data_IF_084773121135
#
_entry.id   IF_084773121135
#
_cell.length_a   1.000
_cell.length_b   1.000
_cell.length_c   1.000
_cell.angle_alpha   90.00
_cell.angle_beta   90.00
_cell.angle_gamma   90.00
#
_symmetry.space_group_name_H-M   'P 1'
#
loop_
_entity.id
_entity.type
_entity.pdbx_description
1 polymer ?
#
# COMPACT_ATOMS: atom_id res chain seq x y z
N UNK A 1 86.86 -16.62 -22.28
CA UNK A 1 88.15 -17.45 -22.15
C UNK A 1 87.53 -18.14 -21.68
N UNK A 2 87.32 -19.72 -21.87
CA UNK A 2 88.74 -20.16 -20.75
C UNK A 2 88.01 -20.66 -19.83
N UNK A 3 87.94 -22.50 -19.47
CA UNK A 3 88.20 -24.03 -19.43
C UNK A 3 87.09 -24.49 -19.06
N UNK A 4 86.25 -25.44 -19.26
CA UNK A 4 87.14 -27.01 -19.82
C UNK A 4 87.61 -27.69 -18.53
N UNK A 5 86.84 -28.80 -18.27
CA UNK A 5 86.85 -29.63 -17.45
C UNK A 5 85.74 -30.45 -17.21
N UNK A 6 84.69 -31.49 -17.84
CA UNK A 6 85.64 -32.83 -17.51
C UNK A 6 85.65 -33.69 -16.57
N UNK A 7 84.75 -34.28 -16.24
CA UNK A 7 85.43 -35.41 -15.66
C UNK A 7 84.28 -36.84 -15.39
N UNK A 8 84.84 -37.73 -16.79
CA UNK A 8 83.73 -38.58 -16.88
C UNK A 8 83.41 -39.87 -15.83
N UNK A 9 82.79 -40.12 -15.46
CA UNK A 9 82.94 -41.75 -14.49
C UNK A 9 81.70 -42.08 -15.37
N UNK A 10 81.93 -43.17 -15.43
CA UNK A 10 81.15 -44.62 -16.69
C UNK A 10 81.06 -46.14 -15.57
N UNK A 11 80.24 -45.95 -16.09
CA UNK A 11 79.72 -47.62 -16.15
C UNK A 11 78.68 -48.02 -14.10
N UNK A 12 77.65 -47.99 -14.53
CA UNK A 12 76.38 -48.93 -13.29
C UNK A 12 75.46 -48.43 -13.67
N UNK A 13 75.20 -49.55 -15.18
CA UNK A 13 73.48 -50.64 -15.36
C UNK A 13 73.19 -50.72 -14.03
N UNK A 14 72.52 -50.49 -13.20
CA UNK A 14 71.13 -51.10 -12.96
C UNK A 14 70.16 -50.74 -13.46
N UNK A 15 69.42 -50.73 -14.18
CA UNK A 15 67.80 -50.73 -14.66
C UNK A 15 67.21 -51.41 -13.53
N UNK A 16 66.87 -50.81 -12.24
CA UNK A 16 65.54 -51.27 -11.18
C UNK A 16 64.74 -50.44 -12.41
N UNK A 17 64.22 -51.26 -13.36
CA UNK A 17 62.59 -51.67 -13.70
C UNK A 17 61.81 -51.45 -12.24
N UNK A 18 61.48 -50.33 -11.83
CA UNK A 18 60.76 -51.16 -10.54
C UNK A 18 59.63 -51.40 -11.61
N UNK A 19 59.24 -52.69 -11.34
CA UNK A 19 57.96 -52.95 -12.10
C UNK A 19 56.70 -52.86 -10.68
N UNK A 20 56.02 -51.53 -10.77
CA UNK A 20 55.18 -51.17 -10.53
C UNK A 20 53.75 -51.60 -11.03
N UNK A 21 53.62 -52.74 -12.15
CA UNK A 21 52.62 -53.31 -12.59
C UNK A 21 51.49 -54.03 -11.60
N UNK A 22 52.30 -54.32 -10.49
CA UNK A 22 51.01 -54.97 -9.76
C UNK A 22 50.37 -54.51 -8.40
N UNK A 23 51.32 -53.04 -8.20
CA UNK A 23 50.25 -52.56 -7.37
C UNK A 23 49.42 -51.64 -7.09
N UNK A 24 49.19 -51.21 -8.81
CA UNK A 24 48.33 -50.16 -9.34
C UNK A 24 46.93 -51.09 -9.27
N UNK A 25 47.34 -52.66 -9.92
CA UNK A 25 46.02 -53.54 -9.86
C UNK A 25 45.16 -53.98 -8.37
N UNK A 26 46.23 -54.29 -7.68
CA UNK A 26 45.74 -54.58 -6.08
C UNK A 26 44.82 -53.10 -5.41
N UNK A 27 45.44 -51.84 -5.41
CA UNK A 27 44.95 -50.89 -5.34
C UNK A 27 43.70 -50.68 -5.90
N UNK A 28 43.55 -50.41 -7.42
CA UNK A 28 42.30 -50.23 -8.09
C UNK A 28 41.14 -51.22 -7.49
N UNK A 29 41.33 -52.79 -7.37
CA UNK A 29 40.73 -53.91 -6.71
C UNK A 29 39.73 -53.39 -5.29
N UNK A 30 40.97 -52.92 -4.46
CA UNK A 30 40.39 -51.94 -3.44
C UNK A 30 39.49 -51.44 -2.85
N UNK A 31 39.71 -49.88 -4.36
CA UNK A 31 38.94 -48.94 -4.14
C UNK A 31 37.74 -49.63 -5.14
N UNK A 32 37.91 -50.34 -6.16
CA UNK A 32 36.08 -50.83 -6.47
C UNK A 32 35.35 -51.31 -5.25
N UNK A 33 36.18 -52.42 -4.33
CA UNK A 33 35.30 -52.75 -3.40
C UNK A 33 34.94 -51.92 -2.45
N UNK A 34 35.71 -50.84 -2.46
CA UNK A 34 35.44 -50.27 -1.27
C UNK A 34 34.49 -49.09 -1.21
N UNK A 35 34.02 -49.11 -3.11
CA UNK A 35 32.65 -47.87 -3.75
C UNK A 35 31.78 -48.43 -3.96
N UNK A 36 32.00 -49.87 -4.44
CA UNK A 36 30.50 -50.95 -4.04
C UNK A 36 29.92 -51.30 -2.44
N UNK A 37 31.03 -51.08 -1.53
CA UNK A 37 30.37 -51.39 -0.30
C UNK A 37 29.60 -49.92 0.31
N UNK A 38 29.88 -48.55 -0.34
CA UNK A 38 29.12 -47.41 -0.34
C UNK A 38 28.33 -47.38 -1.15
N UNK A 39 27.70 -47.95 -2.17
CA UNK A 39 26.84 -48.05 -3.11
C UNK A 39 25.44 -48.40 -1.61
N UNK A 40 25.81 -49.69 -1.10
CA UNK A 40 24.72 -49.99 -0.34
C UNK A 40 24.12 -48.94 0.37
N UNK A 41 24.85 -47.99 1.55
CA UNK A 41 24.32 -46.85 2.10
C UNK A 41 23.96 -45.82 0.86
N UNK A 42 23.92 -45.79 -0.05
CA UNK A 42 23.76 -44.45 -1.33
C UNK A 42 22.45 -45.33 -1.69
N UNK A 43 22.04 -46.64 -1.40
CA UNK A 43 20.44 -47.27 -1.88
C UNK A 43 19.70 -46.98 -0.69
N UNK A 44 20.63 -47.25 0.81
CA UNK A 44 19.54 -46.92 2.07
C UNK A 44 18.79 -45.47 2.16
N UNK A 45 20.35 -44.25 1.82
CA UNK A 45 19.45 -43.06 1.41
C UNK A 45 18.46 -43.15 0.86
N UNK A 46 18.74 -43.61 -0.53
CA UNK A 46 17.52 -43.43 -1.29
C UNK A 46 16.12 -43.79 -0.69
N UNK A 47 16.16 -44.68 -0.47
CA UNK A 47 15.05 -45.22 0.41
C UNK A 47 14.18 -44.44 1.40
N UNK A 48 14.82 -43.53 2.03
CA UNK A 48 14.22 -43.01 3.20
C UNK A 48 14.04 -41.35 2.48
N UNK A 49 15.18 -40.87 1.51
CA UNK A 49 15.31 -39.77 1.00
C UNK A 49 13.61 -38.99 0.69
N UNK A 50 13.12 -39.55 0.82
CA UNK A 50 11.31 -38.94 0.73
C UNK A 50 10.56 -39.16 1.71
N UNK A 51 11.00 -39.46 2.36
CA UNK A 51 10.38 -39.64 4.06
C UNK A 51 10.82 -38.88 5.49
N UNK A 52 12.30 -39.54 5.56
CA UNK A 52 13.33 -39.05 7.09
C UNK A 52 14.42 -38.35 5.75
N UNK A 53 14.25 -37.34 6.32
CA UNK A 53 15.61 -36.40 5.70
C UNK A 53 16.90 -36.93 6.94
N UNK A 54 16.53 -36.83 7.87
CA UNK A 54 17.60 -37.10 8.55
C UNK A 54 18.73 -38.78 8.43
N UNK A 55 17.44 -39.80 8.44
CA UNK A 55 18.45 -40.75 8.26
C UNK A 55 18.67 -41.13 6.94
N UNK A 56 18.08 -40.46 6.22
CA UNK A 56 18.76 -39.83 4.82
C UNK A 56 20.02 -39.74 4.19
N UNK A 57 20.36 -38.79 5.41
CA UNK A 57 21.82 -37.35 5.64
C UNK A 57 22.63 -38.30 5.99
N UNK A 58 22.41 -39.39 7.29
CA UNK A 58 23.34 -39.88 7.73
C UNK A 58 23.69 -41.42 6.90
N UNK A 59 22.93 -42.31 6.31
CA UNK A 59 22.96 -42.90 5.14
C UNK A 59 24.21 -42.59 3.93
N UNK A 60 23.62 -40.91 3.31
CA UNK A 60 24.52 -40.52 2.30
C UNK A 60 25.92 -40.13 2.98
N UNK A 61 26.04 -39.71 3.98
CA UNK A 61 27.29 -39.76 5.08
C UNK A 61 28.47 -40.59 4.80
N UNK A 62 27.77 -41.99 5.31
CA UNK A 62 28.36 -42.75 5.12
C UNK A 62 28.78 -43.78 3.60
N UNK A 63 27.89 -43.18 2.74
CA UNK A 63 28.22 -43.21 1.48
C UNK A 63 29.57 -42.36 0.83
N UNK A 64 29.21 -40.95 1.36
CA UNK A 64 30.52 -40.04 0.97
C UNK A 64 31.89 -40.58 1.83
N UNK A 65 32.00 -41.23 2.56
CA UNK A 65 32.93 -41.63 3.24
C UNK A 65 33.83 -42.57 2.73
N UNK A 66 32.72 -43.12 1.93
CA UNK A 66 33.34 -44.60 1.17
C UNK A 66 33.72 -44.52 0.06
N UNK A 67 33.30 -43.24 -0.79
CA UNK A 67 33.71 -42.86 -2.15
C UNK A 67 34.95 -42.05 -2.01
N UNK A 68 35.14 -41.32 -0.54
CA UNK A 68 36.34 -40.45 -0.16
C UNK A 68 37.44 -41.58 -0.39
N UNK A 69 37.18 -42.26 0.94
CA UNK A 69 38.51 -43.54 0.67
C UNK A 69 38.63 -44.30 -0.26
N UNK A 70 37.40 -44.49 -1.53
CA UNK A 70 38.07 -45.24 -2.73
C UNK A 70 38.96 -44.53 -2.90
N UNK A 71 38.42 -43.14 -3.46
CA UNK A 71 39.52 -41.88 -4.32
C UNK A 71 40.86 -42.04 -3.70
N UNK A 72 40.88 -42.15 -2.32
CA UNK A 72 42.39 -41.84 -1.42
C UNK A 72 43.30 -43.15 -1.76
N UNK A 73 42.67 -44.42 -2.06
CA UNK A 73 43.27 -45.39 -2.41
C UNK A 73 43.19 -45.85 -3.70
N UNK A 74 42.84 -44.88 -5.09
CA UNK A 74 43.30 -45.07 -6.04
C UNK A 74 42.10 -44.03 -7.11
N UNK A 75 42.53 -42.86 -6.99
CA UNK A 75 42.14 -41.59 -7.92
C UNK A 75 41.73 -42.15 -9.19
N UNK A 76 42.80 -42.68 -9.85
CA UNK A 76 42.21 -42.56 -11.45
C UNK A 76 41.10 -43.72 -11.43
N UNK A 77 40.98 -44.91 -10.76
CA UNK A 77 39.86 -45.88 -10.91
C UNK A 77 38.84 -45.60 -10.98
N UNK A 78 38.50 -44.28 -9.94
CA UNK A 78 37.51 -43.50 -9.45
C UNK A 78 36.96 -42.72 -10.96
N UNK A 79 37.77 -42.07 -11.43
CA UNK A 79 37.94 -40.94 -12.30
C UNK A 79 37.58 -42.14 -14.05
N UNK A 80 38.30 -42.79 -14.20
CA UNK A 80 38.01 -43.14 -15.29
C UNK A 80 36.95 -44.28 -15.58
N UNK A 81 36.30 -45.23 -14.14
CA UNK A 81 35.57 -46.10 -14.98
C UNK A 81 34.39 -45.53 -14.82
N UNK A 82 34.04 -45.91 -15.95
CA UNK A 82 32.44 -45.64 -16.25
C UNK A 82 31.38 -46.04 -15.32
N UNK A 83 31.65 -47.42 -14.77
CA UNK A 83 30.50 -47.42 -13.74
C UNK A 83 30.69 -47.02 -12.66
N UNK A 84 31.75 -47.08 -11.95
CA UNK A 84 31.64 -45.77 -10.97
C UNK A 84 31.19 -44.21 -11.37
N UNK A 85 31.72 -43.66 -12.33
CA UNK A 85 30.98 -42.13 -12.87
C UNK A 85 29.65 -42.31 -12.67
N UNK A 86 28.72 -43.68 -13.24
CA UNK A 86 27.62 -43.48 -13.80
C UNK A 86 26.71 -43.81 -12.08
N UNK A 87 27.15 -44.06 -11.34
CA UNK A 87 26.49 -44.75 -9.98
C UNK A 87 26.69 -43.71 -9.08
N UNK A 88 28.08 -42.55 -8.88
CA UNK A 88 28.38 -41.64 -8.48
C UNK A 88 27.10 -40.48 -8.39
N UNK A 89 27.08 -40.19 -10.23
CA UNK A 89 26.09 -38.99 -10.67
C UNK A 89 24.85 -39.58 -10.18
N UNK A 90 23.91 -41.03 -10.42
CA UNK A 90 23.01 -41.55 -9.63
C UNK A 90 23.11 -41.28 -8.33
N UNK A 91 23.92 -41.48 -7.46
CA UNK A 91 24.00 -41.29 -5.93
C UNK A 91 23.78 -39.43 -6.03
N UNK A 92 24.64 -38.45 -6.57
CA UNK A 92 24.26 -36.75 -6.21
C UNK A 92 22.75 -36.66 -6.24
N UNK A 93 21.70 -37.59 -7.18
CA UNK A 93 20.31 -37.09 -7.32
C UNK A 93 19.26 -37.60 -5.76
N UNK A 94 20.16 -38.43 -5.30
CA UNK A 94 19.77 -38.73 -3.90
C UNK A 94 20.38 -37.81 -3.00
N UNK A 95 21.61 -36.66 -2.89
CA UNK A 95 21.14 -36.01 -2.56
C UNK A 95 20.78 -34.54 -2.85
N UNK A 96 19.93 -34.12 -4.16
CA UNK A 96 19.57 -33.57 -4.63
C UNK A 96 17.60 -34.04 -3.94
N UNK A 97 17.77 -34.87 -3.41
CA UNK A 97 16.43 -35.81 -2.97
C UNK A 97 16.37 -35.13 -1.82
N UNK A 98 16.88 -35.58 -0.27
CA UNK A 98 17.19 -35.26 0.83
C UNK A 98 17.41 -33.48 1.04
N UNK A 99 18.04 -32.84 0.04
CA UNK A 99 18.08 -31.44 0.36
C UNK A 99 16.69 -30.98 0.15
N UNK A 100 16.10 -31.61 -1.19
CA UNK A 100 14.72 -31.12 -1.24
C UNK A 100 13.50 -31.22 -0.35
N UNK A 101 13.85 -32.72 0.56
CA UNK A 101 12.93 -33.14 1.46
C UNK A 101 13.62 -31.68 2.30
N UNK A 102 14.68 -31.35 3.12
CA UNK A 102 14.60 -30.84 4.05
C UNK A 102 14.31 -28.91 3.63
N UNK A 103 14.13 -29.01 2.56
CA UNK A 103 13.87 -27.50 1.83
C UNK A 103 12.43 -27.51 1.85
N UNK A 104 11.61 -29.02 1.99
CA UNK A 104 10.31 -28.40 1.89
C UNK A 104 9.39 -27.80 2.66
N UNK A 105 10.16 -28.34 4.31
CA UNK A 105 9.46 -27.65 5.78
C UNK A 105 9.90 -26.33 5.88
N UNK A 106 10.47 -25.73 5.37
CA UNK A 106 11.12 -24.60 5.22
C UNK A 106 10.43 -23.72 4.32
N UNK A 107 10.05 -24.22 3.00
CA UNK A 107 9.14 -23.53 2.10
C UNK A 107 7.78 -23.40 2.19
N UNK A 108 7.01 -24.84 2.74
CA UNK A 108 5.52 -25.24 3.49
C UNK A 108 5.76 -23.67 4.69
N UNK A 109 6.20 -23.34 5.47
CA UNK A 109 6.60 -22.47 6.55
C UNK A 109 6.18 -21.20 6.08
N UNK A 110 7.17 -21.28 5.11
CA UNK A 110 6.92 -19.33 4.28
C UNK A 110 5.37 -19.66 3.79
N UNK A 111 5.31 -20.51 2.80
CA UNK A 111 4.02 -20.09 2.19
C UNK A 111 2.89 -19.73 3.41
N UNK A 112 2.82 -20.59 4.47
CA UNK A 112 2.14 -20.14 5.43
C UNK A 112 1.90 -18.91 5.48
N UNK A 113 2.86 -18.54 5.95
CA UNK A 113 3.12 -16.73 6.31
C UNK A 113 3.01 -16.04 4.94
N UNK A 114 2.53 -16.09 3.76
CA UNK A 114 2.06 -15.90 2.63
C UNK A 114 0.69 -15.71 2.84
N UNK A 115 0.04 -16.92 3.20
CA UNK A 115 -1.43 -16.78 3.45
C UNK A 115 -1.72 -15.59 4.67
N UNK A 116 -1.26 -15.61 5.64
CA UNK A 116 -0.72 -14.42 6.95
C UNK A 116 -1.11 -13.32 6.05
N UNK A 117 0.04 -12.97 5.21
CA UNK A 117 0.20 -11.60 4.76
C UNK A 117 -0.98 -11.18 4.34
N UNK A 118 -1.80 -12.21 3.37
CA UNK A 118 -2.89 -11.99 2.27
C UNK A 118 -4.22 -11.72 3.11
N UNK A 119 -4.33 -12.56 4.50
CA UNK A 119 -5.34 -11.66 5.59
C UNK A 119 -5.36 -10.67 5.86
N UNK A 120 -3.47 -10.59 6.69
CA UNK A 120 -3.66 -9.11 6.92
C UNK A 120 -3.90 -7.90 6.44
N UNK A 121 -3.47 -8.38 5.05
CA UNK A 121 -3.96 -7.03 3.44
C UNK A 121 -5.75 -7.09 3.50
N UNK A 122 -6.12 -8.56 3.88
CA UNK A 122 -8.15 -7.92 3.29
C UNK A 122 -8.18 -7.46 5.01
N UNK A 123 -7.98 -7.12 6.18
CA UNK A 123 -8.15 -6.85 6.78
C UNK A 123 -7.45 -5.18 7.06
N UNK A 124 -7.19 -4.55 6.31
CA UNK A 124 -6.45 -3.22 6.31
C UNK A 124 -5.17 -3.27 7.44
N UNK A 125 -4.50 -4.68 7.89
CA UNK A 125 -3.51 -4.56 8.61
C UNK A 125 -1.96 -4.15 8.12
N UNK A 126 -1.92 -3.40 7.41
CA UNK A 126 -0.81 -2.89 6.84
C UNK A 126 0.71 -3.44 8.05
N UNK A 127 0.69 -3.39 9.01
CA UNK A 127 2.02 -3.11 9.62
C UNK A 127 2.06 -4.78 9.79
N UNK A 128 0.99 -5.44 10.27
CA UNK A 128 0.87 -7.16 10.35
C UNK A 128 1.55 -7.76 9.67
N UNK A 129 0.54 -7.06 7.48
CA UNK A 129 0.88 -7.39 6.45
C UNK A 129 2.26 -7.81 6.33
N UNK A 130 3.20 -6.43 6.63
CA UNK A 130 4.79 -6.12 6.15
C UNK A 130 5.65 -7.17 7.34
N UNK A 131 5.11 -7.26 8.34
CA UNK A 131 6.01 -8.12 9.49
C UNK A 131 6.18 -9.33 9.12
N UNK A 132 4.57 -9.97 8.48
CA UNK A 132 4.30 -11.70 8.03
C UNK A 132 5.16 -11.58 6.97
N UNK A 133 5.39 -10.25 5.68
CA UNK A 133 5.95 -10.33 4.40
C UNK A 133 6.98 -10.67 5.18
N UNK A 134 7.96 -9.66 5.78
CA UNK A 134 9.30 -10.65 6.13
C UNK A 134 9.72 -12.11 6.92
N UNK A 135 9.07 -12.11 7.45
CA UNK A 135 9.01 -13.76 8.13
C UNK A 135 8.75 -14.96 6.45
N UNK A 136 8.01 -14.18 5.80
CA UNK A 136 7.94 -15.19 4.47
C UNK A 136 9.59 -15.33 3.76
N UNK A 137 9.90 -13.70 3.32
CA UNK A 137 10.74 -13.46 2.50
C UNK A 137 12.26 -14.53 3.72
N UNK A 138 11.98 -14.18 4.50
CA UNK A 138 13.31 -14.92 5.70
C UNK A 138 13.24 -16.49 5.46
N UNK A 139 12.14 -17.24 6.13
CA UNK A 139 12.02 -18.39 5.52
C UNK A 139 12.20 -18.97 3.97
N UNK A 140 11.71 -18.37 3.44
CA UNK A 140 11.44 -18.37 1.74
C UNK A 140 13.38 -18.57 1.26
N UNK A 141 14.37 -17.26 1.59
CA UNK A 141 15.33 -17.74 1.60
C UNK A 141 15.79 -18.48 2.40
N UNK A 142 15.61 -18.88 3.09
CA UNK A 142 16.88 -20.00 3.81
C UNK A 142 16.00 -21.58 3.23
N UNK A 143 14.89 -21.90 2.67
CA UNK A 143 14.48 -22.73 1.72
C UNK A 143 15.26 -23.15 0.69
N UNK A 144 15.56 -21.74 -0.37
CA UNK A 144 16.24 -21.50 -1.49
C UNK A 144 17.97 -21.77 -1.19
N UNK A 145 18.27 -21.43 0.02
CA UNK A 145 19.65 -21.80 0.19
C UNK A 145 19.82 -23.38 0.43
N UNK A 146 19.06 -23.77 1.22
CA UNK A 146 18.82 -25.16 1.53
C UNK A 146 19.58 -26.25 -0.14
N UNK A 147 17.98 -25.94 -1.08
CA UNK A 147 18.27 -26.08 -2.35
C UNK A 147 17.54 -24.67 -3.52
N UNK A 148 17.83 -24.23 -4.78
CA UNK A 148 16.74 -24.04 -5.29
C UNK A 148 15.81 -24.96 -6.18
N UNK A 149 15.97 -26.11 -6.24
CA UNK A 149 15.26 -27.21 -6.56
C UNK A 149 13.85 -27.46 -6.19
N UNK A 150 13.44 -26.96 -5.26
CA UNK A 150 12.96 -26.92 -4.29
C UNK A 150 11.32 -26.57 -4.56
N UNK A 151 11.53 -25.39 -5.51
CA UNK A 151 10.64 -24.55 -5.96
C UNK A 151 9.78 -25.41 -7.83
N UNK A 152 10.72 -26.32 -8.18
CA UNK A 152 10.44 -27.27 -9.24
C UNK A 152 9.65 -28.62 -8.54
N UNK A 153 9.15 -28.60 -7.79
CA UNK A 153 8.27 -29.49 -6.89
C UNK A 153 6.80 -29.21 -7.19
N UNK A 154 6.01 -29.88 -8.08
CA UNK A 154 4.40 -29.25 -7.43
C UNK A 154 4.17 -27.98 -8.21
N UNK A 155 3.28 -27.56 -7.29
CA UNK A 155 2.87 -26.09 -7.56
C UNK A 155 3.60 -25.14 -6.56
N UNK A 156 4.65 -25.27 -5.69
CA UNK A 156 5.45 -24.25 -5.09
C UNK A 156 5.86 -23.57 -5.88
N UNK A 157 6.55 -23.87 -7.00
CA UNK A 157 7.14 -22.75 -7.58
C UNK A 157 6.23 -21.40 -7.87
N UNK A 158 5.08 -21.64 -8.41
CA UNK A 158 3.78 -20.67 -8.76
C UNK A 158 3.47 -20.21 -7.08
N UNK A 159 3.37 -20.92 -6.34
CA UNK A 159 3.37 -20.48 -5.07
C UNK A 159 3.62 -19.71 -4.93
N UNK A 160 5.44 -19.40 -4.40
CA UNK A 160 6.21 -18.52 -3.74
C UNK A 160 5.74 -17.29 -4.73
N UNK A 161 5.89 -17.22 -6.38
CA UNK A 161 5.73 -15.89 -7.53
C UNK A 161 4.81 -15.42 -7.10
N UNK A 162 3.40 -16.09 -6.72
CA UNK A 162 2.09 -15.39 -5.96
C UNK A 162 2.68 -14.53 -4.60
N UNK A 163 3.66 -15.06 -3.61
CA UNK A 163 3.70 -14.79 -2.53
C UNK A 163 4.48 -13.20 -3.19
N UNK A 164 5.35 -13.36 -3.86
CA UNK A 164 6.16 -12.18 -4.09
C UNK A 164 5.31 -11.23 -4.43
N UNK A 165 4.41 -11.23 -5.63
CA UNK A 165 3.59 -10.34 -5.42
C UNK A 165 2.81 -9.65 -4.60
N UNK A 166 2.49 -10.00 -3.60
CA UNK A 166 2.23 -9.36 -2.42
C UNK A 166 3.31 -8.05 -1.95
N UNK A 167 4.16 -7.83 -2.42
CA UNK A 167 5.26 -6.87 -1.80
C UNK A 167 4.59 -5.51 -2.66
N UNK A 168 4.13 -5.28 -4.04
CA UNK A 168 3.46 -4.87 -4.26
C UNK A 168 2.28 -4.08 -3.81
N UNK A 169 1.32 -5.44 -3.42
CA UNK A 169 0.15 -4.83 -2.53
C UNK A 169 0.55 -4.00 -1.59
N UNK A 170 1.59 -4.75 -0.77
CA UNK A 170 1.78 -4.39 0.26
C UNK A 170 2.13 -2.53 0.55
N UNK A 171 3.14 -2.14 -0.79
CA UNK A 171 3.79 -0.75 -1.25
C UNK A 171 2.36 -0.18 -1.25
N UNK A 172 1.51 -0.94 -2.80
CA UNK A 172 0.49 0.13 -2.75
C UNK A 172 -0.37 0.29 -1.79
N UNK A 173 -0.77 -0.44 -1.25
CA UNK A 173 -1.88 -0.24 0.01
C UNK A 173 -1.04 1.01 1.07
N UNK A 174 0.53 0.94 1.54
CA UNK A 174 0.89 2.18 1.94
C UNK A 174 0.79 3.29 1.34
N UNK A 175 0.96 3.55 0.14
CA UNK A 175 0.94 4.65 -0.47
C UNK A 175 -0.43 4.91 -0.52
N UNK A 176 -1.46 4.34 -0.80
CA UNK A 176 -2.86 4.55 -0.43
C UNK A 176 -3.15 5.37 0.62
N UNK A 177 -2.49 4.84 1.77
CA UNK A 177 -2.98 5.16 3.31
C UNK A 177 -1.99 6.40 3.57
N UNK A 178 -1.01 6.65 3.00
CA UNK A 178 -0.71 7.89 3.36
C UNK A 178 -1.10 9.32 2.06
N UNK A 179 -1.80 8.54 1.43
CA UNK A 179 -2.30 9.78 0.82
C UNK A 179 -3.71 10.00 1.63
N UNK A 180 -4.34 9.26 1.76
CA UNK A 180 -5.47 9.23 2.80
C UNK A 180 -5.05 10.39 4.04
N UNK A 181 -4.16 9.79 4.55
CA UNK A 181 -3.75 10.92 5.81
C UNK A 181 -3.46 11.93 5.67
N UNK A 182 -2.83 12.46 4.42
CA UNK A 182 -2.06 13.98 3.54
C UNK A 182 -4.04 14.35 3.08
N UNK A 183 -4.80 13.97 2.78
CA UNK A 183 -5.86 14.30 2.61
C UNK A 183 -6.71 14.81 3.68
N UNK A 184 -6.73 13.67 4.98
CA UNK A 184 -7.70 14.14 6.01
C UNK A 184 -6.61 15.36 6.58
N UNK A 185 -5.36 15.58 6.93
CA UNK A 185 -4.93 16.62 7.44
C UNK A 185 -5.37 18.02 6.76
N UNK A 186 -5.09 17.89 4.94
CA UNK A 186 -5.42 18.97 4.23
C UNK A 186 -6.91 19.37 4.53
N UNK A 187 -7.81 18.45 4.59
CA UNK A 187 -9.34 19.10 4.90
C UNK A 187 -9.61 19.34 6.38
N UNK A 188 -8.82 18.88 7.08
CA UNK A 188 -9.05 19.36 8.68
C UNK A 188 -8.52 21.46 8.60
N UNK A 189 -7.57 20.97 8.45
CA UNK A 189 -6.84 22.36 7.98
C UNK A 189 -7.81 23.42 7.36
N UNK A 190 -8.50 22.70 6.07
CA UNK A 190 -9.71 23.45 5.66
C UNK A 190 -10.61 23.96 6.28
N UNK A 191 -11.23 23.16 7.30
CA UNK A 191 -12.12 23.75 8.30
C UNK A 191 -11.22 24.63 9.36
N UNK A 192 -10.46 24.40 9.96
CA UNK A 192 -9.68 24.90 10.54
C UNK A 192 -9.54 26.61 10.03
N UNK A 193 -9.82 26.73 8.78
CA UNK A 193 -9.73 28.15 8.52
C UNK A 193 -11.05 28.84 8.50
N UNK A 194 -12.20 27.97 8.29
CA UNK A 194 -13.49 28.28 8.10
C UNK A 194 -13.61 28.89 9.78
N UNK A 195 -13.16 27.95 10.77
CA UNK A 195 -13.44 28.33 11.97
C UNK A 195 -12.23 29.42 12.25
N UNK A 196 -10.97 29.70 12.16
CA UNK A 196 -10.77 31.14 12.22
C UNK A 196 -11.60 32.31 11.38
N UNK A 197 -11.70 32.06 10.49
CA UNK A 197 -12.69 33.62 9.80
C UNK A 197 -13.90 33.53 10.88
N UNK A 198 -14.33 32.38 11.15
CA UNK A 198 -15.58 32.46 12.26
C UNK A 198 -15.42 33.53 12.76
N UNK A 199 -14.36 33.32 13.98
CA UNK A 199 -13.88 33.91 14.47
C UNK A 199 -13.36 35.09 14.89
N UNK A 200 -13.59 35.53 13.57
CA UNK A 200 -13.05 37.03 12.90
C UNK A 200 -14.23 37.92 12.90
N UNK A 201 -15.19 37.07 12.47
CA UNK A 201 -16.27 38.05 11.77
C UNK A 201 -17.37 37.79 13.32
N UNK A 202 -17.42 36.92 14.07
CA UNK A 202 -18.35 37.01 15.55
C UNK A 202 -17.49 38.25 16.45
N UNK A 203 -16.24 38.71 16.25
CA UNK A 203 -14.97 39.98 16.80
C UNK A 203 -15.61 40.81 16.37
N UNK A 204 -16.58 41.12 14.91
CA UNK A 204 -16.64 42.42 14.36
C UNK A 204 -18.35 42.58 14.56
N UNK A 205 -19.04 41.47 14.41
CA UNK A 205 -20.27 41.86 14.74
C UNK A 205 -20.38 41.93 16.60
N UNK A 206 -19.58 41.88 17.34
CA UNK A 206 -19.86 42.28 19.03
C UNK A 206 -19.30 43.59 19.27
N UNK A 207 -18.71 44.14 18.02
CA UNK A 207 -17.89 46.10 18.29
C UNK A 207 -19.60 46.94 17.74
N UNK A 208 -19.47 48.09 18.36
CA UNK A 208 -20.22 48.68 18.17
C UNK A 208 -20.93 49.23 16.95
N UNK A 209 -22.14 48.65 16.29
CA UNK A 209 -22.54 48.75 14.81
C UNK A 209 -22.87 50.41 14.21
N UNK A 210 -22.15 51.40 14.49
CA UNK A 210 -22.54 52.69 14.00
C UNK A 210 -22.57 52.72 13.11
N UNK A 211 -21.84 52.13 12.06
CA UNK A 211 -21.65 52.19 10.78
C UNK A 211 -21.85 51.68 9.78
N UNK A 212 -22.14 51.83 8.20
CA UNK A 212 -22.66 50.85 7.63
C UNK A 212 -21.44 50.46 7.06
N UNK A 213 -20.11 50.42 7.08
CA UNK A 213 -19.17 49.99 6.73
C UNK A 213 -18.85 48.55 7.50
N UNK A 214 -18.85 48.37 8.59
CA UNK A 214 -18.72 46.87 9.39
C UNK A 214 -19.30 46.04 9.00
N UNK A 215 -20.95 46.31 8.63
CA UNK A 215 -21.95 45.56 8.31
C UNK A 215 -21.63 44.79 6.70
N UNK A 216 -20.94 45.88 6.13
CA UNK A 216 -20.12 44.85 4.28
C UNK A 216 -19.22 44.84 4.95
N UNK A 217 -18.31 44.66 5.59
CA UNK A 217 -17.20 44.19 5.98
C UNK A 217 -17.78 42.55 6.47
N UNK A 218 -18.54 42.09 7.79
CA UNK A 218 -18.85 41.42 7.56
C UNK A 218 -19.70 40.42 6.76
N UNK A 219 -20.19 41.21 6.14
CA UNK A 219 -20.91 40.03 4.87
C UNK A 219 -19.94 39.75 3.99
N UNK A 220 -18.59 40.69 3.35
CA UNK A 220 -17.73 39.81 3.27
C UNK A 220 -17.31 38.94 3.68
N UNK A 221 -17.07 38.83 5.01
CA UNK A 221 -15.92 36.98 5.48
C UNK A 221 -17.31 36.55 5.48
N UNK A 222 -18.61 36.63 5.66
CA UNK A 222 -19.36 35.70 5.53
C UNK A 222 -19.13 34.80 3.94
N UNK A 223 -19.23 35.77 3.19
CA UNK A 223 -19.36 35.18 1.63
C UNK A 223 -18.13 34.11 1.98
N UNK A 224 -16.92 34.99 2.45
CA UNK A 224 -15.29 33.96 2.60
C UNK A 224 -15.49 32.67 3.15
N UNK A 225 -16.76 32.74 4.33
CA UNK A 225 -16.57 31.71 5.15
C UNK A 225 -17.61 30.67 4.41
N UNK A 226 -18.32 30.57 3.86
CA UNK A 226 -19.23 29.86 3.05
C UNK A 226 -18.39 29.69 1.27
N UNK A 227 -17.51 30.59 1.13
CA UNK A 227 -17.30 29.41 0.05
C UNK A 227 -15.70 29.11 0.26
N UNK A 228 -14.80 28.87 1.62
CA UNK A 228 -14.16 27.79 2.22
C UNK A 228 -14.93 26.96 2.69
N UNK A 229 -16.02 26.82 3.59
CA UNK A 229 -16.90 25.72 3.99
C UNK A 229 -17.44 24.49 2.29
N UNK A 230 -17.86 25.50 1.31
CA UNK A 230 -18.18 25.02 0.32
C UNK A 230 -16.86 23.66 -0.68
N UNK A 231 -15.57 24.54 -0.10
CA UNK A 231 -14.36 24.05 -0.72
C UNK A 231 -14.24 23.09 0.08
N UNK A 232 -14.14 23.17 1.77
CA UNK A 232 -13.56 21.75 2.38
C UNK A 232 -14.77 21.03 2.31
N UNK A 233 -16.35 20.97 2.76
CA UNK A 233 -16.83 20.23 2.51
C UNK A 233 -16.40 18.93 1.04
N UNK A 234 -16.07 20.30 -0.05
CA UNK A 234 -15.81 19.05 -1.74
C UNK A 234 -14.54 18.18 -1.24
N UNK A 235 -13.72 18.67 -0.24
CA UNK A 235 -12.52 17.95 0.45
C UNK A 235 -12.57 16.93 0.97
N UNK A 236 -13.70 16.78 1.85
CA UNK A 236 -14.05 15.96 2.77
C UNK A 236 -15.04 14.86 1.64
N UNK A 237 -16.24 14.99 0.95
CA UNK A 237 -16.51 14.15 -0.07
C UNK A 237 -15.53 13.04 -1.15
N UNK A 238 -14.23 13.97 -1.37
CA UNK A 238 -13.55 13.06 -2.06
C UNK A 238 -12.42 12.66 -1.21
N UNK A 239 -12.41 12.81 0.10
CA UNK A 239 -11.19 12.19 1.17
C UNK A 239 -12.66 10.96 1.81
N UNK A 240 -13.76 10.88 2.40
CA UNK A 240 -14.88 9.99 1.51
C UNK A 240 -14.54 9.27 0.21
N UNK A 241 -14.44 9.22 -0.50
CA UNK A 241 -14.33 8.38 -1.63
C UNK A 241 -13.03 7.73 -1.69
N UNK A 242 -11.89 8.09 -1.47
CA UNK A 242 -10.59 7.89 -1.54
C UNK A 242 -10.55 6.76 -0.02
N UNK A 243 -10.94 6.84 0.77
CA UNK A 243 -11.10 6.09 2.44
C UNK A 243 -11.65 5.15 1.70
N UNK A 244 -12.77 5.29 1.46
CA UNK A 244 -13.67 4.33 1.02
C UNK A 244 -13.08 2.84 0.53
N UNK A 245 -12.36 3.53 -0.98
CA UNK A 245 -11.70 2.83 -1.35
C UNK A 245 -10.19 1.78 -0.93
N UNK A 246 -9.70 2.35 -0.11
CA UNK A 246 -8.56 2.24 0.72
C UNK A 246 -8.67 1.41 2.13
N UNK A 247 -10.20 1.18 2.53
CA UNK A 247 -10.71 0.58 3.80
C UNK A 247 -9.72 1.20 5.30
N UNK A 248 -10.08 2.77 4.85
CA UNK A 248 -8.97 3.20 5.94
C UNK A 248 -9.97 3.94 6.46
N UNK A 249 -10.27 4.56 8.24
CA UNK A 249 -11.09 4.78 9.00
C UNK A 249 -10.55 6.25 9.05
N UNK A 250 -11.10 7.38 9.12
CA UNK A 250 -10.73 8.33 9.03
C UNK A 250 -12.26 9.28 9.43
N UNK A 251 -13.34 8.89 9.84
CA UNK A 251 -14.32 9.79 9.98
C UNK A 251 -14.38 10.54 11.33
N UNK A 252 -14.14 10.30 12.11
CA UNK A 252 -14.90 11.49 13.49
C UNK A 252 -14.29 12.45 13.89
N UNK A 253 -13.13 12.68 13.47
CA UNK A 253 -12.24 14.35 13.56
C UNK A 253 -12.90 15.31 12.10
N UNK A 254 -13.09 14.75 10.82
CA UNK A 254 -13.52 15.23 9.84
C UNK A 254 -15.52 15.95 9.75
N UNK A 255 -15.38 14.63 10.33
CA UNK A 255 -17.62 14.75 10.69
C UNK A 255 -17.25 15.84 11.82
N UNK A 256 -16.60 15.66 13.38
CA UNK A 256 -16.89 16.77 14.07
C UNK A 256 -16.59 18.47 13.38
N UNK A 257 -14.81 17.99 12.85
CA UNK A 257 -14.48 19.67 12.21
C UNK A 257 -15.47 20.36 11.54
N UNK A 258 -16.58 19.14 10.36
CA UNK A 258 -17.38 19.90 9.44
C UNK A 258 -18.28 20.40 10.25
N UNK A 259 -19.13 19.73 11.24
CA UNK A 259 -20.28 20.15 11.93
C UNK A 259 -19.99 21.21 12.58
N UNK A 260 -18.78 21.58 13.28
CA UNK A 260 -18.48 22.84 13.92
C UNK A 260 -18.48 24.07 12.98
N UNK A 261 -18.22 23.74 11.92
CA UNK A 261 -17.89 24.75 10.89
C UNK A 261 -18.95 25.11 10.40
N UNK A 262 -20.05 23.92 10.33
CA UNK A 262 -21.56 24.52 9.75
C UNK A 262 -22.36 25.15 10.76
N UNK A 263 -22.30 24.82 12.16
CA UNK A 263 -22.52 25.58 12.77
C UNK A 263 -22.17 26.88 12.80
N UNK A 264 -20.97 26.98 12.91
CA UNK A 264 -20.45 28.65 13.14
C UNK A 264 -21.01 29.46 11.85
N UNK A 265 -21.33 28.91 10.69
CA UNK A 265 -21.73 29.54 9.82
C UNK A 265 -23.24 30.22 9.96
N UNK A 266 -23.98 29.15 10.42
CA UNK A 266 -25.59 29.61 10.80
C UNK A 266 -25.64 30.24 12.14
N UNK A 267 -24.62 30.48 12.66
CA UNK A 267 -24.46 31.29 14.09
C UNK A 267 -24.30 32.72 13.18
N UNK A 268 -23.19 32.62 12.38
CA UNK A 268 -23.18 34.06 12.11
C UNK A 268 -24.53 34.71 11.05
N UNK A 269 -24.78 33.67 9.95
CA UNK A 269 -26.03 34.33 9.78
C UNK A 269 -27.06 34.78 10.41
N UNK A 270 -27.68 34.54 11.27
CA UNK A 270 -28.36 34.77 12.03
C UNK A 270 -28.10 35.87 13.07
N UNK A 271 -26.85 35.95 13.31
CA UNK A 271 -26.65 37.27 13.66
C UNK A 271 -26.54 38.51 13.18
N UNK A 272 -26.02 38.12 11.65
CA UNK A 272 -26.13 39.27 10.44
C UNK A 272 -27.70 39.79 10.05
N UNK A 273 -28.51 38.75 9.91
CA UNK A 273 -29.74 38.63 10.02
C UNK A 273 -30.42 39.77 10.94
N UNK A 274 -30.44 39.46 12.26
CA UNK A 274 -30.99 39.86 13.23
C UNK A 274 -30.20 41.79 13.21
N UNK A 275 -29.37 42.10 12.82
CA UNK A 275 -28.30 43.64 13.29
C UNK A 275 -29.03 43.92 11.83
N UNK A 276 -29.15 43.61 10.99
CA UNK A 276 -30.20 44.45 9.47
C UNK A 276 -30.74 44.72 10.04
N UNK A 277 -32.45 43.68 10.69
CA UNK A 277 -33.61 44.29 11.07
C UNK A 277 -33.18 45.84 12.26
N UNK A 278 -32.36 45.26 13.12
CA UNK A 278 -32.10 46.45 13.83
C UNK A 278 -31.67 47.59 13.45
N UNK A 279 -30.70 47.98 12.74
CA UNK A 279 -30.46 48.56 11.69
C UNK A 279 -31.41 49.42 10.94
N UNK A 280 -32.15 48.66 10.39
CA UNK A 280 -33.61 49.08 9.40
C UNK A 280 -34.30 49.96 10.28
N UNK A 281 -34.84 48.94 11.59
CA UNK A 281 -35.84 49.66 12.58
C UNK A 281 -35.58 51.06 13.35
N UNK A 282 -34.41 51.47 13.21
CA UNK A 282 -33.40 52.49 13.77
C UNK A 282 -33.43 53.32 12.76
N UNK A 283 -33.08 53.31 11.58
CA UNK A 283 -33.53 54.51 10.31
C UNK A 283 -35.05 54.68 10.31
N UNK A 284 -35.76 53.86 9.96
CA UNK A 284 -37.17 53.87 10.17
C UNK A 284 -37.51 55.45 11.78
N UNK A 285 -37.16 54.87 12.81
CA UNK A 285 -37.46 55.46 14.00
C UNK A 285 -36.97 56.68 13.86
N UNK A 286 -35.40 56.89 13.09
CA UNK A 286 -35.16 58.57 12.90
C UNK A 286 -35.75 59.13 11.99
N UNK A 287 -36.55 58.33 11.04
CA UNK A 287 -37.07 59.22 10.13
C UNK A 287 -38.55 59.76 10.72
N UNK A 288 -39.08 58.96 11.50
CA UNK A 288 -40.51 59.16 12.06
C UNK A 288 -40.10 60.49 13.22
N UNK A 289 -39.04 60.51 13.84
CA UNK A 289 -38.30 61.37 14.50
C UNK A 289 -37.99 62.59 13.74
N UNK A 290 -37.74 62.68 12.28
CA UNK A 290 -37.10 63.77 11.79
C UNK A 290 -38.61 64.69 11.42
N UNK A 291 -39.53 63.98 10.86
CA UNK A 291 -40.68 64.36 10.60
C UNK A 291 -41.58 65.28 11.58
N UNK A 292 -41.42 64.81 12.72
CA UNK A 292 -41.92 65.36 13.90
C UNK A 292 -41.28 66.72 14.49
N UNK A 293 -41.17 67.84 13.98
CA UNK A 293 -40.81 69.25 14.40
C UNK A 293 -41.04 69.84 13.76
N UNK A 294 -42.24 70.24 14.36
CA UNK A 294 -43.46 71.55 13.68
C UNK A 294 -42.28 73.24 14.01
N UNK A 295 -42.20 73.59 12.24
CA UNK A 295 -41.73 74.84 12.25
C UNK A 295 -42.97 76.35 12.84
N UNK A 296 -43.01 76.96 13.51
CA UNK A 296 -43.92 77.85 13.61
C UNK A 296 -44.15 78.47 12.49
N UNK A 297 -46.07 78.99 12.48
CA UNK A 297 -46.62 79.18 11.56
C UNK A 297 -46.03 80.88 10.98
N UNK A 298 -45.92 81.49 9.86
CA UNK A 298 -46.27 82.60 9.33
C UNK A 298 -47.64 82.16 8.01
N UNK A 299 -48.50 82.92 8.41
CA UNK A 299 -49.70 83.08 7.65
C UNK A 299 -49.43 83.93 5.89
N UNK A 300 -49.88 83.94 4.92
CA UNK A 300 -50.31 84.31 3.92
C UNK A 300 -51.00 84.11 2.63
N UNK A 301 -52.22 84.62 2.77
CA UNK A 301 -53.50 83.88 2.24
C UNK A 301 -54.08 84.15 0.46
N UNK A 302 -54.36 83.66 -0.01
CA UNK A 302 -55.38 83.17 -0.98
C UNK A 302 -54.88 83.27 -2.09
N UNK A 303 -55.54 81.76 -3.24
CA UNK A 303 -56.02 82.60 -4.15
C UNK A 303 -56.83 81.53 -4.87
N UNK A 304 -58.26 80.78 -4.80
CA UNK A 304 -59.18 79.94 -5.49
C UNK A 304 -58.49 79.53 -7.65
N UNK A 305 -58.64 78.67 -7.80
CA UNK A 305 -59.87 78.69 -9.17
C UNK A 305 -59.70 77.06 -9.51
N UNK A 306 -61.46 76.78 -9.52
CA UNK A 306 -61.83 75.67 -10.20
C UNK A 306 -61.21 74.93 -11.50
N UNK A 307 -60.92 73.93 -12.03
CA UNK A 307 -62.49 73.00 -12.42
C UNK A 307 -61.97 71.89 -12.81
N UNK A 308 -62.92 70.97 -12.73
CA UNK A 308 -63.12 69.64 -13.41
C UNK A 308 -62.35 69.26 -14.72
N UNK A 309 -62.81 67.98 -14.81
CA UNK A 309 -63.41 66.87 -15.19
C UNK A 309 -63.01 65.16 -15.29
N UNK A 310 -63.81 64.61 -14.77
CA UNK A 310 -63.83 62.96 -14.56
C UNK A 310 -63.97 62.29 -16.00
N UNK A 311 -64.22 60.74 -15.81
CA UNK A 311 -63.64 59.75 -15.87
C UNK A 311 -63.84 58.44 -16.92
N UNK A 312 -62.73 57.60 -16.93
CA UNK A 312 -63.47 56.10 -17.43
C UNK A 312 -62.09 55.08 -17.29
N UNK A 313 -62.37 53.87 -16.45
CA UNK A 313 -62.61 52.86 -16.12
C UNK A 313 -62.61 51.92 -16.87
N UNK A 314 -62.06 50.73 -17.03
CA UNK A 314 -62.01 49.63 -16.74
C UNK A 314 -61.24 48.37 -16.94
N UNK A 315 -61.22 47.51 -15.67
CA UNK A 315 -60.42 46.62 -15.00
C UNK A 315 -61.17 45.49 -16.20
N UNK A 316 -61.32 44.00 -16.17
CA UNK A 316 -60.24 43.27 -16.60
C UNK A 316 -59.85 42.10 -17.37
N UNK A 317 -59.28 41.09 -17.94
CA UNK A 317 -59.83 39.91 -17.93
C UNK A 317 -58.06 38.82 -18.25
N UNK A 318 -58.41 37.37 -16.78
CA UNK A 318 -57.82 36.30 -17.16
C UNK A 318 -58.92 35.80 -17.39
N UNK A 319 -59.37 34.53 -18.26
CA UNK A 319 -58.22 33.44 -17.82
C UNK A 319 -57.19 32.15 -18.61
N UNK A 320 -57.61 30.82 -18.21
CA UNK A 320 -57.24 29.79 -18.56
C UNK A 320 -55.91 29.36 -19.71
N UNK A 321 -55.25 27.99 -19.96
CA UNK A 321 -55.12 27.44 -19.10
C UNK A 321 -54.20 26.34 -20.43
N UNK A 322 -53.87 25.21 -19.67
CA UNK A 322 -53.61 24.17 -21.19
C UNK A 322 -52.30 23.83 -21.33
N UNK A 323 -51.40 22.87 -20.64
CA UNK A 323 -50.60 21.55 -21.31
C UNK A 323 -49.41 21.32 -21.56
N UNK A 324 -48.99 20.63 -20.84
CA UNK A 324 -47.68 19.26 -21.58
C UNK A 324 -47.20 19.18 -22.70
N UNK A 325 -46.08 18.96 -22.76
CA UNK A 325 -45.19 17.81 -23.70
C UNK A 325 -44.27 17.87 -22.90
N UNK A 326 -43.60 16.55 -22.25
CA UNK A 326 -43.16 15.30 -22.81
C UNK A 326 -41.51 15.26 -23.54
N UNK A 327 -41.15 14.05 -22.54
CA UNK A 327 -39.79 14.06 -22.62
C UNK A 327 -38.98 12.75 -21.43
N UNK A 328 -39.26 11.74 -22.32
CA UNK A 328 -38.56 10.35 -22.19
C UNK A 328 -37.00 10.42 -21.96
N UNK A 329 -36.51 9.72 -21.17
CA UNK A 329 -35.41 9.09 -21.21
C UNK A 329 -35.18 8.33 -19.85
N UNK A 330 -35.23 6.38 -20.35
CA UNK A 330 -34.65 5.28 -20.06
C UNK A 330 -33.41 5.03 -20.67
N UNK A 331 -32.79 4.03 -19.59
CA UNK A 331 -31.48 3.29 -19.60
C UNK A 331 -30.73 3.73 -18.32
N UNK A 332 -30.52 2.72 -17.65
CA UNK A 332 -30.27 1.01 -17.98
C UNK A 332 -29.09 0.33 -17.13
N UNK A 333 -29.43 -0.48 -16.43
CA UNK A 333 -28.77 -1.13 -15.49
C UNK A 333 -27.30 -1.93 -16.55
N UNK A 334 -26.31 -2.56 -16.12
CA UNK A 334 -25.45 -3.71 -16.04
C UNK A 334 -25.13 -4.31 -15.31
N UNK A 335 -25.18 -6.06 -15.49
CA UNK A 335 -24.78 -6.89 -14.39
C UNK A 335 -23.45 -6.65 -14.06
N UNK A 336 -23.01 -7.64 -13.09
CA UNK A 336 -21.60 -7.91 -12.10
C UNK A 336 -22.29 -8.65 -11.54
#
# INVERSE_FOLDING_TARGET
>A
MKYWMLAAFCSGLCAATTVTAGQNDAADVVADQVFRAGLEYCNQASKVSRTDASAAREHFAQYLSHLERAKTIAAQVVQDNSYIQREARRCSLVEDNIARLEAMTLAQASLDRCGEVRMALDQGALTQAQTKFNEYETMSQQALAVTPTVLRVGSLGVQFRRCDQLVEKISLAKVKRSRVALQTERTLAGFKRVMDSCSVAEKLLQSPMEDSGKLQATKRVLEQVSEQLQLADRQAAELVRSAVASGVAYEQQVTDAQYNASACRQNLLSQVSAIRHQVQQAGLQQHVATVEQPEPVAASAAVLVQEEVSPYAAKPKNPEEVSVIGGVVQLGTPEF
#
